data_IF_906975408332
#
_entry.id   IF_906975408332
#
_cell.length_a   1.000
_cell.length_b   1.000
_cell.length_c   1.000
_cell.angle_alpha   90.00
_cell.angle_beta   90.00
_cell.angle_gamma   90.00
#
_symmetry.space_group_name_H-M   'P 1'
#
loop_
_entity.id
_entity.type
_entity.pdbx_description
1 polymer ?
#
# COMPACT_ATOMS: atom_id res chain seq x y z
N UNK A 1 -10.38 43.65 6.94
CA UNK A 1 -9.50 43.08 6.11
C UNK A 1 -8.52 41.98 7.19
N UNK A 2 -9.04 42.86 8.83
CA UNK A 2 -7.71 41.76 9.61
C UNK A 2 -8.13 40.09 10.28
N UNK A 3 -9.54 40.86 10.21
CA UNK A 3 -9.88 39.39 11.03
C UNK A 3 -9.77 38.47 10.14
N UNK A 4 -10.16 38.53 9.08
CA UNK A 4 -10.17 36.82 8.17
C UNK A 4 -8.55 36.51 7.68
N UNK A 5 -7.76 37.25 8.26
CA UNK A 5 -6.28 36.43 8.12
C UNK A 5 -6.14 35.82 9.15
N UNK A 6 -6.62 36.31 10.06
CA UNK A 6 -6.59 35.64 11.84
C UNK A 6 -6.97 34.35 11.59
N UNK A 7 -8.13 34.49 11.32
CA UNK A 7 -8.76 33.50 11.48
C UNK A 7 -8.08 32.48 10.26
N UNK A 8 -7.98 32.55 9.00
CA UNK A 8 -7.00 31.57 8.11
C UNK A 8 -6.31 31.09 9.17
N UNK A 9 -5.14 32.02 9.94
CA UNK A 9 -4.26 31.49 10.33
C UNK A 9 -4.30 30.53 11.74
N UNK A 10 -5.24 30.92 12.56
CA UNK A 10 -5.74 29.99 13.13
C UNK A 10 -6.33 28.36 12.98
N UNK A 11 -7.10 28.20 11.71
CA UNK A 11 -7.75 27.19 11.06
C UNK A 11 -6.07 26.74 10.54
N UNK A 12 -5.36 27.24 10.25
CA UNK A 12 -4.27 26.50 9.39
C UNK A 12 -3.76 26.03 10.48
N UNK A 13 -3.38 26.24 11.57
CA UNK A 13 -2.37 25.95 13.13
C UNK A 13 -3.10 24.84 13.53
N UNK A 14 -4.46 24.81 13.34
CA UNK A 14 -5.45 23.54 13.99
C UNK A 14 -5.38 22.29 14.06
N UNK A 15 -5.29 23.08 11.89
CA UNK A 15 -5.71 21.50 10.45
C UNK A 15 -4.08 21.02 10.98
N UNK A 16 -2.76 22.22 11.24
CA UNK A 16 -1.62 21.31 10.98
C UNK A 16 -1.42 20.79 12.40
N UNK A 17 -2.27 21.20 13.42
CA UNK A 17 -1.64 20.31 14.54
C UNK A 17 -2.44 18.75 14.98
N UNK A 18 -3.63 18.99 14.33
CA UNK A 18 -4.23 17.99 14.24
C UNK A 18 -3.55 17.17 13.24
N UNK A 19 -3.07 17.31 11.95
CA UNK A 19 -2.39 16.90 11.26
C UNK A 19 -0.59 15.98 11.67
N UNK A 20 -0.18 16.65 12.30
CA UNK A 20 0.86 16.52 12.72
C UNK A 20 0.86 15.07 14.31
N UNK A 21 0.18 15.04 14.45
CA UNK A 21 -0.72 14.12 15.58
C UNK A 21 -1.16 12.85 14.99
N UNK A 22 -1.79 13.30 14.06
CA UNK A 22 -2.04 12.10 13.11
C UNK A 22 -1.49 11.11 12.28
N UNK A 23 0.24 12.16 11.90
CA UNK A 23 1.33 11.39 11.30
C UNK A 23 2.33 10.94 11.95
N UNK A 24 2.03 10.90 13.67
CA UNK A 24 2.97 10.52 14.17
C UNK A 24 2.32 9.37 15.19
N UNK A 25 1.06 9.36 15.22
CA UNK A 25 0.43 7.70 15.19
C UNK A 25 0.34 7.21 14.23
N UNK A 26 0.10 7.73 13.15
CA UNK A 26 0.71 6.75 11.67
C UNK A 26 1.97 5.89 11.41
N UNK A 27 3.03 7.13 12.15
CA UNK A 27 4.59 6.02 12.05
C UNK A 27 4.13 5.25 13.48
N UNK A 28 4.11 5.46 14.40
CA UNK A 28 4.05 4.04 15.73
C UNK A 28 3.69 3.34 15.09
N UNK A 29 2.48 3.50 14.79
CA UNK A 29 1.67 1.73 14.03
C UNK A 29 2.46 1.28 12.87
N UNK A 30 2.70 1.87 12.24
CA UNK A 30 3.74 1.17 11.05
C UNK A 30 5.29 0.66 11.66
N UNK A 31 5.56 1.54 12.86
CA UNK A 31 6.94 1.41 13.57
C UNK A 31 6.51 -0.44 14.27
N UNK A 32 5.32 -0.33 14.80
CA UNK A 32 4.64 -1.78 15.58
C UNK A 32 4.18 -3.11 14.99
N UNK A 33 3.99 -2.33 13.56
CA UNK A 33 3.61 -3.45 12.10
C UNK A 33 4.79 -4.18 11.71
N UNK A 34 5.67 -3.09 11.17
CA UNK A 34 7.33 -3.93 10.53
C UNK A 34 8.22 -4.26 12.23
N UNK A 35 7.89 -4.04 12.94
CA UNK A 35 8.73 -4.43 14.21
C UNK A 35 10.06 -3.87 14.00
N UNK A 36 9.68 -2.91 13.66
CA UNK A 36 11.26 -1.95 13.56
C UNK A 36 11.14 -0.29 13.69
N UNK A 37 11.86 0.28 14.03
CA UNK A 37 11.89 1.28 14.55
C UNK A 37 12.38 2.20 13.25
N UNK A 38 11.27 3.47 12.51
CA UNK A 38 11.49 3.92 11.27
C UNK A 38 11.91 5.32 11.67
N UNK A 39 13.19 5.59 11.13
CA UNK A 39 13.98 6.86 10.66
C UNK A 39 12.98 8.04 10.81
N UNK A 40 13.31 9.21 11.23
CA UNK A 40 12.50 10.24 10.47
C UNK A 40 13.05 10.79 9.36
N UNK A 41 14.35 10.29 8.81
CA UNK A 41 14.84 10.47 7.38
C UNK A 41 14.25 9.52 6.22
N UNK A 42 13.78 7.95 6.80
CA UNK A 42 13.02 7.35 6.39
C UNK A 42 11.76 7.75 6.42
N UNK A 43 10.88 8.20 7.59
CA UNK A 43 9.74 8.89 7.46
C UNK A 43 8.88 9.81 6.62
N UNK A 44 10.41 10.88 6.35
CA UNK A 44 9.85 12.14 5.50
C UNK A 44 10.20 11.60 3.96
N UNK A 45 10.97 10.33 3.67
CA UNK A 45 11.12 10.38 2.49
C UNK A 45 9.55 9.48 1.94
N UNK A 46 9.23 8.73 2.80
CA UNK A 46 7.87 7.79 2.57
C UNK A 46 6.70 8.68 2.43
N UNK A 47 6.47 9.74 3.51
CA UNK A 47 5.75 11.01 2.95
C UNK A 47 5.93 11.85 1.67
N UNK A 48 6.84 12.18 1.13
CA UNK A 48 7.20 12.89 -0.31
C UNK A 48 6.99 11.62 -1.31
N UNK A 49 6.76 10.39 -1.04
CA UNK A 49 7.15 9.12 -1.94
C UNK A 49 6.06 9.56 -2.66
N UNK A 50 4.66 9.66 -2.10
CA UNK A 50 3.37 9.79 -2.91
C UNK A 50 3.62 10.91 -4.32
N UNK A 51 4.32 12.09 -4.03
CA UNK A 51 4.67 12.95 -5.16
C UNK A 51 5.59 12.25 -6.61
N UNK A 52 6.34 11.76 -5.57
CA UNK A 52 7.34 11.45 -6.83
C UNK A 52 6.84 10.11 -7.71
N UNK A 53 6.30 9.02 -6.98
CA UNK A 53 5.68 7.44 -7.60
C UNK A 53 5.30 7.65 -8.73
N UNK A 54 4.54 8.49 -9.16
CA UNK A 54 4.00 9.02 -10.79
C UNK A 54 3.15 10.14 -10.61
N UNK A 55 3.15 10.82 -11.70
CA UNK A 55 2.18 12.23 -12.23
C UNK A 55 0.32 11.28 -12.03
N UNK A 56 0.09 10.09 -12.22
CA UNK A 56 -1.30 10.23 -12.65
C UNK A 56 -1.91 10.14 -11.00
N UNK A 57 -2.81 10.74 -10.95
CA UNK A 57 -3.91 10.95 -9.22
C UNK A 57 -4.21 9.50 -8.58
N UNK A 58 -4.59 8.58 -9.72
CA UNK A 58 -4.90 6.96 -9.41
C UNK A 58 -3.60 6.44 -9.05
N UNK A 59 -2.59 6.34 -9.47
CA UNK A 59 -1.25 5.63 -9.21
C UNK A 59 -1.26 6.00 -7.25
N UNK A 60 -1.35 7.60 -7.45
CA UNK A 60 -0.94 7.69 -6.24
C UNK A 60 -1.94 7.63 -4.91
N UNK A 61 -3.08 7.14 -5.55
CA UNK A 61 -3.64 6.77 -4.17
C UNK A 61 -3.36 5.21 -4.29
N UNK A 62 -3.28 4.38 -5.14
CA UNK A 62 -2.83 3.00 -4.82
C UNK A 62 -1.72 3.02 -3.30
N UNK A 63 -0.66 3.67 -3.60
CA UNK A 63 -0.05 4.13 -2.58
C UNK A 63 -0.34 4.60 -1.46
N UNK A 64 -1.23 6.13 -1.43
CA UNK A 64 -1.63 6.83 -0.18
C UNK A 64 -2.84 5.60 0.65
N UNK A 65 -3.60 4.79 0.00
CA UNK A 65 -4.92 3.98 0.76
C UNK A 65 -4.16 3.28 1.76
N UNK A 66 -2.89 2.15 1.32
CA UNK A 66 -2.10 1.16 2.35
C UNK A 66 -1.55 2.23 3.23
N UNK A 67 -0.75 3.15 2.57
CA UNK A 67 0.22 4.21 3.41
C UNK A 67 -0.47 4.55 4.62
N UNK A 68 -1.51 5.15 4.37
CA UNK A 68 -2.45 5.77 5.54
C UNK A 68 -3.61 5.10 6.63
N UNK A 69 -3.35 3.49 6.01
CA UNK A 69 -3.88 2.44 6.75
C UNK A 69 -5.55 2.63 6.32
N UNK A 70 -5.75 3.24 5.12
CA UNK A 70 -7.13 3.63 5.09
C UNK A 70 -7.95 2.18 4.66
N UNK A 71 -7.20 1.01 4.41
CA UNK A 71 -7.90 -0.14 4.11
C UNK A 71 -8.85 -0.39 5.22
N UNK A 72 -9.86 -0.90 4.55
CA UNK A 72 -10.79 -1.54 5.76
C UNK A 72 -10.91 -3.16 5.84
N UNK A 73 -10.23 -3.42 6.51
CA UNK A 73 -9.50 -4.91 6.44
C UNK A 73 -10.58 -5.95 7.53
N UNK A 74 -11.02 -6.87 7.36
CA UNK A 74 -11.80 -7.53 8.41
C UNK A 74 -11.68 -7.54 10.00
N UNK A 75 -10.35 -7.56 10.37
CA UNK A 75 -10.06 -7.32 11.66
C UNK A 75 -10.18 -5.86 12.16
N UNK A 76 -10.31 -4.60 11.08
CA UNK A 76 -10.67 -3.59 11.35
C UNK A 76 -12.09 -2.76 11.64
N UNK A 77 -12.70 -3.83 10.40
CA UNK A 77 -14.20 -3.85 10.42
C UNK A 77 -14.69 -4.57 11.75
N UNK A 78 -14.71 -5.85 12.33
CA UNK A 78 -14.46 -6.00 13.51
C UNK A 78 -14.47 -5.41 14.79
N UNK A 79 -13.83 -4.86 14.78
CA UNK A 79 -13.11 -3.15 15.95
C UNK A 79 -14.00 -2.54 15.84
N UNK A 80 -14.36 -1.90 14.83
CA UNK A 80 -15.57 -0.93 14.80
C UNK A 80 -16.83 -0.80 15.02
N UNK A 81 -17.08 -2.16 13.90
CA UNK A 81 -18.54 -2.81 13.90
C UNK A 81 -19.01 -3.75 14.60
N UNK A 82 -18.11 -4.50 15.22
CA UNK A 82 -18.27 -5.45 15.94
C UNK A 82 -19.10 -6.85 14.88
N UNK A 83 -18.48 -6.68 13.76
CA UNK A 83 -18.43 -8.35 12.84
C UNK A 83 -18.18 -9.37 13.04
N UNK A 84 -18.68 -10.79 12.73
CA UNK A 84 -19.27 -11.70 13.32
C UNK A 84 -17.56 -12.56 12.98
N UNK A 85 -16.86 -11.89 12.28
CA UNK A 85 -15.18 -12.93 12.17
C UNK A 85 -14.54 -11.39 11.55
N UNK A 86 -13.54 -11.76 12.23
CA UNK A 86 -12.08 -10.89 11.84
C UNK A 86 -11.33 -11.83 11.03
N UNK A 87 -11.42 -13.02 10.61
CA UNK A 87 -10.68 -13.84 10.04
C UNK A 87 -10.63 -13.23 8.30
N UNK A 88 -9.60 -13.51 8.23
CA UNK A 88 -9.15 -13.56 6.12
C UNK A 88 -9.92 -14.69 5.27
N UNK A 89 -10.82 -13.69 4.23
CA UNK A 89 -12.18 -14.19 3.91
C UNK A 89 -11.19 -15.63 2.80
N UNK A 90 -9.85 -15.62 2.63
CA UNK A 90 -8.80 -16.30 1.76
C UNK A 90 -8.42 -17.30 2.93
N UNK A 91 -7.66 -17.60 3.54
CA UNK A 91 -7.39 -18.54 4.17
C UNK A 91 -8.20 -19.32 5.56
N UNK A 92 -8.80 -18.20 6.10
CA UNK A 92 -10.16 -18.37 6.70
C UNK A 92 -9.19 -18.83 8.43
N UNK A 93 -7.72 -19.08 8.46
CA UNK A 93 -6.68 -19.19 9.57
C UNK A 93 -6.88 -18.17 10.54
N UNK A 94 -6.54 -16.91 10.15
CA UNK A 94 -5.84 -16.10 10.76
C UNK A 94 -6.85 -14.57 10.94
N UNK A 95 -6.65 -13.79 11.89
CA UNK A 95 -6.67 -12.50 11.75
C UNK A 95 -6.41 -11.40 10.40
N UNK A 96 -7.37 -10.99 9.77
CA UNK A 96 -6.71 -10.54 8.43
C UNK A 96 -6.73 -8.76 8.64
N UNK A 97 -5.66 -8.25 9.94
CA UNK A 97 -5.17 -7.27 9.39
C UNK A 97 -4.23 -7.18 7.92
N UNK A 98 -3.88 -5.51 7.27
CA UNK A 98 -3.22 -5.55 6.61
C UNK A 98 -2.21 -6.14 6.24
N UNK A 99 -0.92 -7.01 7.24
CA UNK A 99 -0.04 -7.44 6.97
C UNK A 99 0.05 -9.19 6.87
N UNK A 100 -1.12 -9.68 7.22
CA UNK A 100 -1.73 -10.59 6.60
C UNK A 100 -2.27 -10.17 5.34
N UNK A 101 -2.96 -9.60 5.21
CA UNK A 101 -4.01 -9.93 3.58
C UNK A 101 -3.18 -9.29 2.30
N UNK A 102 -2.05 -8.58 2.69
CA UNK A 102 -1.05 -8.53 1.89
C UNK A 102 0.21 -9.31 1.43
N UNK A 103 1.29 -9.15 2.61
CA UNK A 103 2.36 -9.81 2.03
C UNK A 103 2.45 -11.68 2.62
N UNK A 104 1.61 -11.97 3.66
CA UNK A 104 1.74 -13.12 4.79
C UNK A 104 0.84 -14.39 4.95
N UNK A 105 -0.64 -14.16 3.89
CA UNK A 105 -1.45 -14.92 3.64
C UNK A 105 -0.93 -16.07 2.79
N UNK A 106 -1.14 -17.38 3.35
CA UNK A 106 -0.53 -18.35 2.52
C UNK A 106 -1.46 -18.67 1.21
N UNK A 107 -2.77 -18.36 1.02
CA UNK A 107 -3.70 -18.45 -0.24
C UNK A 107 -3.23 -17.63 -1.50
N UNK A 108 -1.81 -16.63 -0.92
CA UNK A 108 -1.01 -15.45 -2.06
C UNK A 108 0.14 -15.83 -2.23
N UNK A 109 0.70 -17.32 -1.70
CA UNK A 109 2.40 -17.43 -1.92
C UNK A 109 2.49 -17.37 -3.47
N UNK A 110 1.36 -18.24 -4.30
CA UNK A 110 2.09 -18.44 -5.56
C UNK A 110 2.08 -17.15 -6.41
N UNK A 111 1.00 -16.13 -6.02
CA UNK A 111 0.79 -14.70 -6.86
C UNK A 111 2.03 -13.94 -6.88
N UNK A 112 2.73 -14.33 -5.37
CA UNK A 112 3.78 -13.24 -5.13
C UNK A 112 4.92 -13.78 -5.39
N UNK A 113 4.85 -15.61 -5.43
CA UNK A 113 6.31 -16.06 -6.00
C UNK A 113 6.27 -15.64 -7.78
N UNK A 114 5.23 -15.86 -8.48
CA UNK A 114 4.79 -14.78 -10.12
C UNK A 114 5.36 -13.82 -10.12
N UNK A 115 5.45 -12.53 -9.37
CA UNK A 115 5.68 -11.14 -9.66
C UNK A 115 7.05 -11.22 -9.11
N UNK A 116 7.66 -11.90 -7.50
CA UNK A 116 8.91 -11.86 -7.55
C UNK A 116 9.74 -12.31 -8.60
N UNK A 117 9.43 -13.63 -9.50
CA UNK A 117 10.39 -13.97 -10.15
C UNK A 117 10.27 -13.34 -11.63
N UNK A 118 8.99 -12.83 -12.09
CA UNK A 118 9.07 -11.63 -13.30
C UNK A 118 10.14 -10.66 -12.84
N UNK A 119 9.95 -9.84 -11.68
CA UNK A 119 10.93 -8.71 -11.18
C UNK A 119 12.18 -9.16 -11.23
N UNK A 120 12.79 -10.38 -10.89
CA UNK A 120 14.35 -11.36 -11.10
C UNK A 120 14.48 -10.86 -12.09
N UNK A 121 13.34 -11.55 -13.10
CA UNK A 121 14.04 -12.07 -14.36
C UNK A 121 14.22 -10.40 -15.24
N UNK A 122 13.69 -9.79 -15.10
CA UNK A 122 13.32 -7.89 -15.72
C UNK A 122 14.64 -6.99 -15.16
N UNK A 123 14.96 -7.82 -13.77
CA UNK A 123 16.34 -7.26 -13.18
C UNK A 123 17.68 -7.90 -13.29
N UNK A 124 17.86 -8.96 -13.59
CA UNK A 124 18.66 -9.90 -13.88
C UNK A 124 19.39 -9.88 -12.49
N UNK A 125 18.91 -9.95 -11.79
CA UNK A 125 19.23 -9.70 -9.99
C UNK A 125 18.15 -10.18 -9.50
N UNK A 126 18.62 -10.89 -7.74
CA UNK A 126 18.07 -11.46 -6.82
C UNK A 126 16.74 -9.87 -6.44
N UNK A 127 15.73 -10.57 -6.17
CA UNK A 127 14.51 -9.31 -5.86
C UNK A 127 14.42 -9.56 -4.42
N UNK A 128 14.38 -9.19 -3.27
CA UNK A 128 13.51 -9.29 -2.29
C UNK A 128 12.42 -8.34 -1.86
N UNK A 129 11.27 -9.48 -1.58
CA UNK A 129 10.07 -8.76 -1.43
C UNK A 129 9.90 -8.40 0.27
N UNK A 130 9.87 -7.58 1.13
CA UNK A 130 10.07 -6.99 2.06
C UNK A 130 8.78 -6.91 2.32
N UNK A 131 8.26 -6.58 3.74
CA UNK A 131 6.89 -6.02 4.09
C UNK A 131 6.46 -4.74 3.60
N UNK A 132 7.71 -4.15 3.83
CA UNK A 132 7.67 -2.50 3.30
C UNK A 132 7.68 -2.76 2.18
N UNK A 133 8.11 -3.34 0.94
CA UNK A 133 8.14 -3.46 -0.26
C UNK A 133 6.59 -3.77 -0.79
N UNK A 134 6.27 -4.88 -0.42
CA UNK A 134 4.94 -5.02 -0.52
C UNK A 134 3.59 -4.59 -0.69
N UNK A 135 3.76 -3.56 0.80
CA UNK A 135 3.14 -2.39 1.35
C UNK A 135 2.94 -0.89 0.72
N UNK A 136 4.09 -0.63 0.52
CA UNK A 136 4.93 0.82 0.18
C UNK A 136 5.44 0.92 -1.34
N UNK A 137 5.42 -0.08 -1.55
CA UNK A 137 6.28 -0.03 -2.97
C UNK A 137 7.52 0.19 -2.55
N UNK A 138 8.06 0.57 -1.74
CA UNK A 138 9.81 0.75 -1.63
C UNK A 138 10.36 -0.34 -1.87
N UNK A 139 11.71 -0.10 -3.22
CA UNK A 139 12.25 -0.85 -3.21
C UNK A 139 13.63 -1.07 -2.12
N UNK A 140 14.24 -1.74 -1.21
CA UNK A 140 14.62 -1.81 -0.23
C UNK A 140 16.49 -1.73 -0.63
N UNK A 141 16.64 -2.03 -2.01
CA UNK A 141 18.06 -1.08 -2.17
C UNK A 141 18.00 -0.15 -2.95
N UNK A 142 19.14 0.42 -3.10
CA UNK A 142 19.17 1.68 -4.32
C UNK A 142 20.33 0.96 -5.37
N UNK A 143 19.17 0.60 -6.38
CA UNK A 143 19.86 -0.22 -7.86
C UNK A 143 20.88 1.21 -8.75
N UNK A 144 21.85 0.12 -9.35
CA UNK A 144 22.73 1.04 -10.03
C UNK A 144 21.53 2.12 -11.43
N UNK A 145 20.67 0.97 -11.74
CA UNK A 145 19.33 1.98 -12.54
C UNK A 145 18.07 2.63 -11.71
N UNK A 146 18.13 3.40 -11.65
CA UNK A 146 16.82 4.61 -11.47
C UNK A 146 15.89 4.24 -12.07
N UNK A 147 16.70 3.74 -13.40
CA UNK A 147 14.82 3.56 -14.42
C UNK A 147 14.14 2.47 -14.07
N UNK A 148 14.83 1.42 -14.04
CA UNK A 148 14.69 0.27 -13.36
C UNK A 148 13.90 0.18 -11.96
N UNK A 149 15.00 0.89 -10.94
CA UNK A 149 13.69 1.09 -9.94
C UNK A 149 12.81 1.44 -9.98
N UNK A 150 12.40 2.37 -10.57
CA UNK A 150 10.89 2.99 -11.16
C UNK A 150 9.87 2.09 -11.58
N UNK A 151 10.62 1.23 -12.41
CA UNK A 151 9.84 0.30 -12.99
C UNK A 151 8.79 -0.77 -12.45
N UNK A 152 9.96 -1.32 -11.22
CA UNK A 152 9.38 -2.44 -10.57
C UNK A 152 8.65 -1.74 -9.50
N UNK A 153 8.72 -0.36 -8.60
CA UNK A 153 8.08 0.17 -7.56
C UNK A 153 6.50 0.43 -8.25
N UNK A 154 6.85 0.64 -9.27
CA UNK A 154 5.15 1.02 -10.69
C UNK A 154 4.71 -0.54 -10.10
N UNK A 155 5.37 -1.48 -10.98
CA UNK A 155 4.98 -2.57 -10.91
C UNK A 155 4.35 -3.34 -9.71
N UNK A 156 5.24 -3.32 -8.71
CA UNK A 156 4.67 -3.72 -7.33
C UNK A 156 3.38 -2.73 -7.08
N UNK A 157 3.21 -1.77 -7.24
CA UNK A 157 2.03 -0.47 -7.05
C UNK A 157 1.02 -1.31 -7.72
N UNK A 158 1.27 -1.76 -8.96
CA UNK A 158 0.28 -2.22 -9.68
C UNK A 158 -0.17 -3.56 -9.18
N UNK A 159 0.43 -4.56 -8.99
CA UNK A 159 0.72 -5.45 -8.74
C UNK A 159 -0.54 -5.45 -7.15
N UNK A 160 -0.25 -5.10 -6.34
CA UNK A 160 -0.77 -4.57 -5.34
C UNK A 160 -2.05 -4.35 -5.35
N UNK A 161 -2.34 -3.09 -6.34
CA UNK A 161 -3.78 -2.55 -7.04
C UNK A 161 -4.55 -3.41 -7.08
N UNK A 162 -3.95 -4.52 -8.06
CA UNK A 162 -4.95 -5.83 -8.72
C UNK A 162 -5.73 -6.99 -7.92
N UNK A 163 -4.60 -6.61 -6.85
CA UNK A 163 -4.75 -7.91 -5.36
C UNK A 163 -5.95 -7.05 -4.40
N UNK A 164 -5.69 -5.74 -4.25
CA UNK A 164 -6.78 -5.12 -3.37
C UNK A 164 -8.02 -4.97 -4.31
N UNK A 165 -8.15 -4.86 -5.37
CA UNK A 165 -9.40 -5.14 -6.41
C UNK A 165 -10.45 -6.50 -6.09
N UNK A 166 -9.56 -7.28 -5.40
CA UNK A 166 -9.80 -8.95 -5.23
C UNK A 166 -10.21 -9.52 -3.79
N UNK A 167 -9.18 -8.53 -2.59
CA UNK A 167 -9.10 -8.92 -1.62
C UNK A 167 -9.96 -9.33 -0.65
N UNK A 168 -11.37 -8.76 -0.48
CA UNK A 168 -12.47 -9.26 0.00
C UNK A 168 -13.26 -10.75 -0.63
N UNK A 169 -12.68 -11.09 -1.67
CA UNK A 169 -13.16 -12.40 -2.15
C UNK A 169 -12.60 -13.33 -2.02
N UNK A 170 -13.64 -14.65 -1.17
CA UNK A 170 -12.62 -15.89 -0.87
C UNK A 170 -11.96 -16.57 -1.97
N UNK A 171 -12.22 -15.80 -2.87
CA UNK A 171 -11.55 -17.09 -4.50
C UNK A 171 -10.35 -15.83 -5.01
N UNK A 172 -9.03 -15.95 -4.64
CA UNK A 172 -7.81 -15.61 -5.40
C UNK A 172 -8.47 -15.92 -7.05
N UNK A 173 -9.21 -14.99 -7.16
CA UNK A 173 -9.22 -14.89 -9.01
C UNK A 173 -7.99 -13.90 -9.38
N UNK A 174 -7.19 -13.88 -9.60
CA UNK A 174 -6.41 -13.67 -9.93
C UNK A 174 -5.90 -13.82 -11.83
N UNK A 175 -7.02 -13.11 -12.59
CA UNK A 175 -6.37 -13.42 -13.60
C UNK A 175 -4.44 -12.82 -14.28
N UNK A 176 -3.93 -13.98 -14.49
CA UNK A 176 -2.35 -13.88 -15.35
C UNK A 176 -2.13 -12.65 -15.69
N UNK A 177 -1.45 -11.59 -15.54
CA UNK A 177 -0.96 -10.32 -15.97
C UNK A 177 -1.45 -10.15 -17.55
N UNK A 178 -1.41 -11.34 -18.92
CA UNK A 178 -1.11 -11.40 -19.67
C UNK A 178 -2.25 -11.45 -20.81
N UNK A 179 -3.43 -11.04 -20.28
CA UNK A 179 -4.58 -11.40 -21.12
C UNK A 179 -5.71 -10.19 -21.51
N UNK A 180 -5.00 -8.91 -20.72
CA UNK A 180 -5.78 -7.74 -21.46
C UNK A 180 -5.42 -6.74 -21.53
N UNK A 181 -4.90 -7.00 -22.85
CA UNK A 181 -5.05 -5.97 -24.40
C UNK A 181 -6.19 -6.50 -25.14
N UNK A 182 -7.22 -5.77 -24.13
CA UNK A 182 -8.66 -6.00 -24.41
C UNK A 182 -9.49 -4.39 -24.31
N UNK A 183 -9.93 -3.86 -24.94
CA UNK A 183 -10.31 -2.76 -25.21
C UNK A 183 -11.89 -2.69 -24.58
N UNK A 184 -12.31 -2.43 -23.60
CA UNK A 184 -13.44 -2.87 -23.09
C UNK A 184 -14.42 -1.76 -23.42
N UNK A 185 -14.89 -1.85 -24.91
CA UNK A 185 -16.57 -1.22 -25.13
C UNK A 185 -17.69 -1.80 -23.98
N UNK A 186 -17.95 -1.20 -23.63
CA UNK A 186 -19.62 -0.97 -22.63
C UNK A 186 -20.75 -1.41 -23.76
N UNK A 187 -21.19 -2.51 -23.92
CA UNK A 187 -22.54 -2.56 -24.53
C UNK A 187 -23.85 -1.89 -23.70
N UNK A 188 -24.71 -1.36 -25.01
CA UNK A 188 -25.73 -0.36 -24.32
C UNK A 188 -26.80 -0.86 -24.20
#
# INVERSE_FOLDING_TARGET
MGHSRLLARWLYRGIRAQLHTSLDTLKATWATDMGRDITVKEWTFLLQYATKVSHYTRVKLIWFYPFHLAYLTPHRLNRIYHTPTAHCPRCRTTDADLLHMIPACPSLTQYWTAIRATLTEIAEEPVYLSPAYFLLGMHPRKRTSKVLTRFMDLAMLLAKHQLTRHWKSPHASFSPLVERGGIMLEPG
#
